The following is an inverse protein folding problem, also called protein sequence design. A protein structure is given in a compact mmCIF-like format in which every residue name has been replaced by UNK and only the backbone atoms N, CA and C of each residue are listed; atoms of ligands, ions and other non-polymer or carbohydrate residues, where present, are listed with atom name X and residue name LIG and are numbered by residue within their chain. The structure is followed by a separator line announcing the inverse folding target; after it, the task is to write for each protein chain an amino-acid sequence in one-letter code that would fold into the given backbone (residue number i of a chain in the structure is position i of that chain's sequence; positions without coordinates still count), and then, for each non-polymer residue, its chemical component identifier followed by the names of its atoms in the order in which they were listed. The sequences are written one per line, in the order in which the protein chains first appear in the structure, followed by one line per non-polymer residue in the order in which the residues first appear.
data_IF_949536640109
#
_entry.id   IF_949536640109
#
_cell.length_a   1.000
_cell.length_b   1.000
_cell.length_c   1.000
_cell.angle_alpha   90.00
_cell.angle_beta   90.00
_cell.angle_gamma   90.00
#
_symmetry.space_group_name_H-M   'P 1'
#
loop_
_entity.id
_entity.type
_entity.pdbx_description
1 polymer ?
#
# COMPACT_ATOMS: atom_id res chain seq x y z
N UNK A 1 -2.04 -15.85 8.62
CA UNK A 1 -1.16 -15.67 7.47
C UNK A 1 -1.93 -14.73 6.74
N UNK A 2 -1.19 -13.77 6.06
CA UNK A 2 -2.67 -13.23 4.85
C UNK A 2 -1.35 -13.02 3.83
N UNK A 3 -2.10 -13.59 2.60
CA UNK A 3 -1.34 -13.96 1.28
C UNK A 3 -0.64 -12.39 0.94
N UNK A 4 0.63 -12.40 0.86
CA UNK A 4 1.33 -11.21 -0.04
C UNK A 4 0.22 -10.26 -0.86
N UNK A 5 0.58 -9.15 -1.05
CA UNK A 5 -0.20 -8.08 -1.80
C UNK A 5 -1.75 -8.42 -1.77
N UNK A 6 -2.42 -8.16 -0.48
CA UNK A 6 -3.36 -8.47 0.28
C UNK A 6 -3.87 -7.35 0.72
N UNK A 7 -4.93 -6.28 1.19
CA UNK A 7 -5.08 -5.29 1.47
C UNK A 7 -5.76 -5.97 3.08
N UNK A 8 -4.68 -5.15 4.46
CA UNK A 8 -4.92 -6.19 5.75
C UNK A 8 -6.17 -4.80 6.32
N UNK A 9 -5.45 -3.87 5.82
CA UNK A 9 -6.15 -2.85 6.77
C UNK A 9 -6.56 -1.41 5.95
N UNK A 10 -8.00 -0.57 6.12
CA UNK A 10 -7.77 0.72 5.49
C UNK A 10 -8.26 1.75 6.82
N UNK A 11 -6.92 2.41 6.68
CA UNK A 11 -6.80 3.73 7.30
C UNK A 11 -7.39 4.92 7.07
N UNK A 12 -7.61 4.90 5.73
CA UNK A 12 -8.22 6.07 5.43
C UNK A 12 -9.33 5.12 3.85
N UNK A 13 -10.44 5.85 4.22
CA UNK A 13 -11.43 5.21 3.17
C UNK A 13 -11.18 6.33 1.91
N UNK A 14 -11.63 5.43 0.74
CA UNK A 14 -11.61 6.30 -0.53
C UNK A 14 -12.98 6.50 -1.15
N UNK A 15 -13.30 7.56 -2.11
CA UNK A 15 -14.62 7.79 -2.63
C UNK A 15 -14.60 8.34 -3.71
N UNK A 16 -15.69 7.19 -4.79
CA UNK A 16 -15.97 7.47 -6.18
C UNK A 16 -17.66 8.34 -6.13
N UNK A 17 -17.73 9.30 -7.23
CA UNK A 17 -18.45 9.67 -7.30
C UNK A 17 -18.75 9.84 -8.83
N UNK A 18 -19.74 8.84 -8.93
CA UNK A 18 -20.33 8.43 -10.26
C UNK A 18 -18.95 7.77 -11.47
N UNK A 19 -18.84 6.74 -10.73
CA UNK A 19 -17.37 6.45 -11.05
C UNK A 19 -15.86 7.59 -11.45
N UNK A 20 -16.07 8.63 -11.00
CA UNK A 20 -14.57 9.61 -10.64
C UNK A 20 -14.13 9.01 -9.46
N UNK A 21 -12.82 9.35 -9.59
CA UNK A 21 -12.03 8.90 -8.47
C UNK A 21 -11.67 10.20 -7.67
N UNK A 22 -12.53 10.31 -6.40
CA UNK A 22 -12.51 11.88 -5.92
C UNK A 22 -11.03 11.99 -4.95
N UNK A 23 -10.71 10.68 -4.36
CA UNK A 23 -9.78 9.89 -3.35
C UNK A 23 -9.07 8.90 -3.28
N UNK A 24 -8.00 8.14 -3.40
CA UNK A 24 -7.86 6.86 -3.20
C UNK A 24 -8.32 6.66 -1.58
N UNK A 25 -8.04 5.31 -1.40
CA UNK A 25 -8.16 5.03 -0.08
C UNK A 25 -6.82 4.95 0.55
N UNK A 26 -6.62 5.38 1.55
CA UNK A 26 -4.35 4.71 2.30
C UNK A 26 -5.05 3.28 2.81
N UNK A 27 -4.10 2.55 2.17
CA UNK A 27 -4.48 1.02 2.99
C UNK A 27 -3.17 0.83 3.59
N UNK A 28 -2.76 -0.40 4.23
CA UNK A 28 -1.56 -0.88 4.70
C UNK A 28 -1.88 -2.53 3.90
N UNK A 29 -0.66 -2.86 3.18
CA UNK A 29 -0.85 -4.23 2.79
C UNK A 29 -0.08 -5.02 2.79
N UNK A 30 -0.41 -6.28 2.79
CA UNK A 30 0.98 -7.35 3.25
C UNK A 30 2.04 -7.47 2.84
N UNK A 31 3.17 -7.78 3.16
CA UNK A 31 4.45 -7.67 2.47
C UNK A 31 5.27 -8.96 2.44
N UNK A 32 5.34 -9.60 1.20
CA UNK A 32 5.71 -11.27 1.39
C UNK A 32 7.62 -10.86 2.23
N UNK A 33 7.44 -12.30 3.17
CA UNK A 33 8.30 -12.72 3.83
C UNK A 33 9.98 -12.49 2.84
N UNK A 34 10.01 -12.49 1.57
CA UNK A 34 10.75 -13.10 0.84
C UNK A 34 11.16 -11.98 0.38
N UNK A 35 11.02 -10.71 0.54
CA UNK A 35 12.35 -9.78 -0.24
C UNK A 35 12.97 -8.65 0.19
N UNK A 36 14.13 -9.23 0.65
CA UNK A 36 14.93 -7.90 0.79
C UNK A 36 14.99 -6.80 -0.04
N UNK A 37 14.41 -5.83 0.27
CA UNK A 37 14.37 -4.58 -0.58
C UNK A 37 13.49 -3.36 0.33
N UNK A 38 14.31 -2.89 1.49
CA UNK A 38 14.18 -1.93 2.24
C UNK A 38 14.78 -1.30 3.00
N UNK A 39 16.31 -1.10 2.57
CA UNK A 39 16.97 -0.09 3.38
C UNK A 39 17.96 0.36 2.62
N UNK A 40 17.91 1.25 1.33
CA UNK A 40 19.34 1.54 1.15
C UNK A 40 17.95 2.93 0.43
N UNK A 41 17.96 3.96 1.28
CA UNK A 41 18.16 5.36 1.20
C UNK A 41 18.95 5.87 0.43
N UNK A 42 18.62 6.92 -0.57
CA UNK A 42 19.61 7.30 -2.15
C UNK A 42 20.44 7.95 -0.92
N UNK A 43 21.74 8.01 -1.37
CA UNK A 43 23.09 8.44 -0.52
C UNK A 43 24.10 7.81 -1.56
N UNK A 44 23.77 8.44 -2.88
CA UNK A 44 25.09 8.69 -3.71
C UNK A 44 25.03 10.19 -4.28
N UNK A 45 26.35 11.32 -3.86
CA UNK A 45 26.68 12.08 -4.03
C UNK A 45 26.72 12.59 -4.76
#
# INVERSE_FOLDING_TARGET
DVAPNTVVTVVQKGYLLNDRLIRPAMVIVSKSAAQPGGSQLDEQA
#
